data_IF_273862087772
#
_entry.id   IF_273862087772
#
_cell.length_a   1.000
_cell.length_b   1.000
_cell.length_c   1.000
_cell.angle_alpha   90.00
_cell.angle_beta   90.00
_cell.angle_gamma   90.00
#
_symmetry.space_group_name_H-M   'P 1'
#
loop_
_entity.id
_entity.type
_entity.pdbx_description
1 polymer ?
#
# COMPACT_ATOMS: atom_id res chain seq x y z
N UNK A 1 -7.26 -23.95 2.22
CA UNK A 1 -8.13 -23.49 1.34
C UNK A 1 -8.95 -22.17 2.13
N UNK A 2 -9.68 -22.21 2.80
CA UNK A 2 -10.74 -21.32 4.03
C UNK A 2 -9.70 -20.35 4.78
N UNK A 3 -8.21 -21.23 5.31
CA UNK A 3 -6.92 -20.56 6.02
C UNK A 3 -6.73 -19.68 5.23
N UNK A 4 -6.80 -19.66 3.62
CA UNK A 4 -6.36 -18.21 2.95
C UNK A 4 -7.15 -17.61 2.98
N UNK A 5 -8.03 -17.25 2.79
CA UNK A 5 -9.52 -16.76 3.04
C UNK A 5 -9.09 -16.09 4.59
N UNK A 6 -9.19 -16.91 5.90
CA UNK A 6 -8.98 -15.96 6.85
C UNK A 6 -7.72 -15.29 7.19
N UNK A 7 -6.68 -15.80 6.83
CA UNK A 7 -5.19 -14.89 6.17
C UNK A 7 -5.27 -13.46 6.38
N UNK A 8 -6.41 -13.70 4.67
CA UNK A 8 -6.58 -12.41 4.35
C UNK A 8 -7.55 -11.04 5.08
N UNK A 9 -8.40 -12.13 5.72
CA UNK A 9 -9.94 -11.56 6.41
C UNK A 9 -8.87 -11.13 7.49
N UNK A 10 -7.73 -11.45 8.28
CA UNK A 10 -7.16 -10.71 9.42
C UNK A 10 -6.90 -9.21 9.47
N UNK A 11 -7.02 -8.73 8.24
CA UNK A 11 -6.74 -7.31 7.84
C UNK A 11 -5.42 -6.58 7.44
N UNK A 12 -4.31 -7.44 6.71
CA UNK A 12 -3.46 -7.08 6.30
C UNK A 12 -3.81 -6.60 5.00
N UNK A 13 -3.51 -5.45 4.74
CA UNK A 13 -3.83 -4.60 3.70
C UNK A 13 -2.48 -5.06 2.99
N UNK A 14 -2.53 -4.66 1.43
CA UNK A 14 -2.00 -5.02 0.00
C UNK A 14 -1.51 -3.80 -0.19
N UNK A 15 -0.35 -3.95 -0.64
CA UNK A 15 0.48 -3.23 -1.22
C UNK A 15 -0.37 -1.77 -2.10
N UNK A 16 -1.02 -2.46 -2.59
CA UNK A 16 -2.03 -0.95 -3.90
C UNK A 16 -3.28 -0.48 -2.72
N UNK A 17 -3.60 -1.62 -1.58
CA UNK A 17 -4.77 -0.87 -0.51
C UNK A 17 -3.58 0.20 0.41
N UNK A 18 -2.16 -0.06 0.69
CA UNK A 18 -1.75 0.49 0.99
C UNK A 18 -1.64 1.89 0.38
N UNK A 19 -1.80 2.19 -0.57
CA UNK A 19 -0.93 3.20 -1.97
C UNK A 19 -2.23 3.77 -2.01
N UNK A 20 -3.54 3.36 -1.63
CA UNK A 20 -4.90 4.08 -1.33
C UNK A 20 -5.16 5.17 -0.28
N UNK A 21 -4.66 4.52 0.54
CA UNK A 21 -4.52 4.91 1.92
C UNK A 21 -3.71 6.35 1.86
N UNK A 22 -2.18 5.82 1.21
CA UNK A 22 -1.26 7.39 1.40
C UNK A 22 -1.82 8.16 0.70
N UNK A 23 -2.33 7.82 -0.56
CA UNK A 23 -3.45 9.14 -1.65
C UNK A 23 -4.16 9.51 -1.02
N UNK A 24 -5.07 9.32 -0.07
CA UNK A 24 -5.91 9.80 0.90
C UNK A 24 -5.30 10.70 1.35
N UNK A 25 -4.29 10.37 2.42
CA UNK A 25 -3.60 10.83 3.00
C UNK A 25 -3.09 11.96 2.88
N UNK A 26 -2.34 12.48 1.37
CA UNK A 26 -2.18 13.59 0.64
C UNK A 26 -2.82 14.27 0.08
N UNK A 27 -4.06 13.57 -0.67
CA UNK A 27 -5.09 14.49 -1.31
C UNK A 27 -6.28 15.21 0.05
N UNK A 28 -6.76 14.36 1.03
CA UNK A 28 -7.91 14.62 2.39
C UNK A 28 -9.03 14.16 1.88
N UNK A 29 -9.58 14.13 2.20
CA UNK A 29 -11.52 13.44 1.93
C UNK A 29 -11.90 14.70 1.40
N UNK A 30 -12.37 14.71 -0.09
CA UNK A 30 -13.14 15.83 -0.52
C UNK A 30 -14.20 14.75 -1.77
N UNK A 31 -14.77 15.67 -2.02
CA UNK A 31 -15.79 15.46 -3.39
C UNK A 31 -14.66 14.82 -4.33
N UNK A 32 -14.96 13.60 -5.01
CA UNK A 32 -13.65 13.44 -6.00
C UNK A 32 -12.10 12.60 -5.74
N UNK A 33 -12.37 12.73 -4.38
CA UNK A 33 -11.01 11.63 -3.95
C UNK A 33 -11.44 10.21 -4.17
N UNK A 34 -12.04 9.66 -4.30
CA UNK A 34 -12.21 8.10 -4.60
C UNK A 34 -11.56 8.18 -6.47
N UNK A 35 -12.50 9.18 -7.30
CA UNK A 35 -11.96 9.60 -8.53
C UNK A 35 -10.43 9.08 -8.56
N UNK A 36 -10.14 10.11 -7.54
CA UNK A 36 -8.70 10.35 -7.94
C UNK A 36 -8.03 9.45 -7.64
N UNK A 37 -7.91 8.77 -6.59
CA UNK A 37 -6.92 7.75 -5.98
C UNK A 37 -7.28 6.52 -7.03
N UNK A 38 -8.93 6.56 -7.22
CA UNK A 38 -9.08 5.01 -8.72
C UNK A 38 -7.86 5.72 -9.60
N UNK A 39 -7.92 6.82 -9.97
CA UNK A 39 -6.73 7.00 -11.14
C UNK A 39 -5.67 6.86 -10.91
N UNK A 40 -5.15 7.50 -10.11
CA UNK A 40 -3.95 7.30 -9.94
C UNK A 40 -3.56 6.21 -9.50
N UNK A 41 -4.15 5.02 -8.85
CA UNK A 41 -3.82 3.73 -8.90
C UNK A 41 -4.02 2.66 -9.96
N UNK A 42 -5.34 2.72 -10.66
CA UNK A 42 -5.24 2.21 -11.75
C UNK A 42 -6.35 1.36 -11.59
N UNK A 43 -7.11 1.30 -10.81
CA UNK A 43 -7.93 0.96 -10.42
C UNK A 43 -9.66 1.41 -10.54
N UNK A 44 -10.55 0.67 -10.32
CA UNK A 44 -12.13 0.83 -10.52
C UNK A 44 -12.47 2.09 -9.43
N UNK A 45 -13.54 2.97 -9.31
CA UNK A 45 -13.98 3.57 -7.98
C UNK A 45 -14.54 2.75 -6.87
N UNK A 46 -15.59 1.47 -7.70
CA UNK A 46 -15.93 0.37 -6.35
C UNK A 46 -14.78 -0.36 -5.22
N UNK A 47 -13.55 -0.57 -6.30
CA UNK A 47 -12.64 -0.85 -5.18
C UNK A 47 -11.93 -0.20 -4.56
N UNK A 48 -11.92 1.22 -4.28
CA UNK A 48 -11.15 2.49 -3.74
C UNK A 48 -12.54 2.42 -3.01
N UNK A 49 -13.33 2.90 -2.91
CA UNK A 49 -15.07 3.16 -2.28
C UNK A 49 -15.05 2.20 -1.18
N UNK A 50 -15.21 0.65 -1.86
CA UNK A 50 -15.15 -0.24 -0.47
C UNK A 50 -14.15 -0.90 0.44
N UNK A 51 -12.48 -0.56 -0.14
CA UNK A 51 -11.74 -0.80 0.64
C UNK A 51 -12.04 0.99 1.60
N UNK A 52 -12.13 1.72 1.58
CA UNK A 52 -11.88 2.91 2.39
C UNK A 52 -13.50 2.75 3.26
N UNK A 53 -14.54 2.12 2.89
CA UNK A 53 -15.61 2.07 3.59
C UNK A 53 -14.78 0.66 4.73
N UNK A 54 -14.43 -0.31 4.13
CA UNK A 54 -13.46 -1.06 5.08
C UNK A 54 -12.73 -0.66 6.28
N UNK A 55 -12.02 0.11 5.89
CA UNK A 55 -11.37 1.17 7.13
C UNK A 55 -11.78 1.58 7.92
N UNK A 56 -13.13 2.44 7.51
CA UNK A 56 -14.02 2.89 8.34
C UNK A 56 -14.16 2.01 9.69
N UNK A 57 -14.49 0.95 9.21
CA UNK A 57 -15.09 -0.34 9.99
C UNK A 57 -14.41 -1.11 10.72
N UNK A 58 -12.79 -0.89 9.99
CA UNK A 58 -12.02 -1.57 11.14
C UNK A 58 -11.12 -0.41 12.20
N UNK A 59 -11.44 0.92 12.22
CA UNK A 59 -11.49 1.57 12.62
C UNK A 59 -10.42 2.61 12.47
N UNK A 60 -9.69 2.38 11.10
CA UNK A 60 -8.37 2.81 10.26
C UNK A 60 -8.86 4.41 9.79
N UNK A 61 -9.86 4.33 9.45
CA UNK A 61 -10.89 6.23 8.95
C UNK A 61 -12.02 6.19 10.67
N UNK A 62 -12.27 7.47 10.63
CA UNK A 62 -13.35 7.64 11.26
C UNK A 62 -14.32 7.80 9.98
N UNK A 63 -15.79 8.16 10.84
CA UNK A 63 -16.67 8.33 9.85
C UNK A 63 -16.71 9.46 9.00
N UNK A 64 -15.83 10.04 9.15
CA UNK A 64 -15.50 11.32 7.82
C UNK A 64 -13.97 11.32 7.29
N UNK A 65 -13.85 9.71 7.25
CA UNK A 65 -12.93 9.55 6.14
C UNK A 65 -11.55 9.88 6.61
N UNK A 66 -11.23 10.28 8.18
CA UNK A 66 -10.44 11.11 8.42
C UNK A 66 -9.49 9.95 9.22
N UNK A 67 -8.21 9.56 9.25
CA UNK A 67 -7.11 8.63 9.76
C UNK A 67 -7.44 8.58 11.15
N UNK A 68 -7.55 8.10 12.10
CA UNK A 68 -7.62 7.90 13.61
C UNK A 68 -6.41 7.71 14.13
N UNK A 69 -5.71 7.74 15.19
CA UNK A 69 -4.23 7.39 15.47
C UNK A 69 -4.02 5.80 15.25
N UNK A 70 -5.04 5.24 15.48
CA UNK A 70 -4.44 3.18 14.81
C UNK A 70 -4.43 3.71 13.16
N UNK A 71 -4.93 4.20 12.74
CA UNK A 71 -5.08 4.13 11.23
C UNK A 71 -3.58 5.04 11.16
N UNK A 72 -3.26 6.43 11.83
CA UNK A 72 -1.72 6.75 11.51
C UNK A 72 -0.77 5.81 11.57
N UNK A 73 -0.70 5.72 12.47
CA UNK A 73 0.24 4.80 13.18
C UNK A 73 0.36 3.23 12.53
N UNK A 74 -0.06 2.65 11.85
CA UNK A 74 -0.54 1.39 10.37
C UNK A 74 0.28 2.24 9.43
N UNK A 75 -0.64 3.18 8.71
CA UNK A 75 0.51 3.78 7.77
C UNK A 75 2.00 4.52 7.81
N UNK A 76 1.81 5.05 9.04
CA UNK A 76 3.40 5.38 9.07
C UNK A 76 4.28 3.90 8.95
N UNK A 77 3.80 3.07 9.84
CA UNK A 77 4.52 1.99 9.81
C UNK A 77 4.70 1.30 8.35
N UNK A 78 3.88 1.40 7.57
CA UNK A 78 4.02 0.45 6.66
C UNK A 78 5.11 1.77 4.96
N UNK A 79 5.08 3.14 5.74
CA UNK A 79 6.04 4.09 5.32
C UNK A 79 7.45 3.60 5.38
N UNK A 80 7.16 3.78 6.24
CA UNK A 80 8.72 3.38 6.80
C UNK A 80 9.19 2.06 6.27
N UNK A 81 8.49 1.19 6.37
CA UNK A 81 8.89 -0.54 5.56
C UNK A 81 9.16 0.17 4.24
N UNK A 82 8.68 1.05 3.14
CA UNK A 82 9.12 1.51 1.60
C UNK A 82 10.04 2.05 2.09
N UNK A 83 9.90 2.85 2.82
CA UNK A 83 10.69 3.89 2.56
C UNK A 83 12.72 3.05 3.07
N UNK A 84 12.15 2.04 3.55
CA UNK A 84 13.47 1.02 3.90
C UNK A 84 13.88 -0.16 2.40
N UNK A 85 12.44 -0.35 2.00
CA UNK A 85 12.94 -1.07 0.79
C UNK A 85 13.19 -0.32 -0.63
N UNK A 86 12.78 0.85 -0.70
CA UNK A 86 13.61 1.49 -1.56
C UNK A 86 14.98 1.92 -1.26
N UNK A 87 15.22 2.21 -0.20
CA UNK A 87 16.68 2.61 0.23
C UNK A 87 17.70 1.22 -0.41
N UNK A 88 16.82 0.09 0.20
CA UNK A 88 18.16 -1.18 -0.23
C UNK A 88 17.79 -1.22 -1.10
N UNK A 89 16.79 -1.14 -2.21
CA UNK A 89 16.82 -1.47 -3.74
C UNK A 89 17.75 -0.17 -3.98
N UNK A 90 17.67 1.01 -4.13
CA UNK A 90 18.40 1.66 -4.55
C UNK A 90 20.14 1.55 -4.36
N UNK A 91 20.34 1.11 -3.37
CA UNK A 91 21.68 0.76 -3.36
C UNK A 91 22.33 -0.38 -4.01
N UNK A 92 21.22 -1.52 -4.10
CA UNK A 92 21.24 -2.41 -5.23
C UNK A 92 21.41 -2.12 -6.44
N UNK A 93 20.46 -1.42 -6.52
CA UNK A 93 20.89 -0.27 -7.74
C UNK A 93 22.24 0.13 -8.48
N UNK A 94 22.44 0.62 -7.30
CA UNK A 94 23.91 1.01 -7.59
C UNK A 94 25.12 0.10 -7.47
N UNK A 95 24.78 -0.68 -6.78
CA UNK A 95 25.72 -1.92 -7.03
C UNK A 95 25.77 -2.83 -8.46
N UNK A 96 24.33 -2.24 -8.66
CA UNK A 96 24.35 -3.14 -10.18
C UNK A 96 24.39 -2.57 -11.40
N UNK A 97 24.71 -1.24 -11.40
CA UNK A 97 25.45 -0.49 -12.42
C UNK A 97 27.22 -0.96 -12.71
N UNK A 98 27.16 -1.75 -11.61
CA UNK A 98 28.73 -2.29 -11.58
C UNK A 98 28.66 -4.16 -11.98
N UNK A 99 27.45 -4.14 -11.59
CA UNK A 99 27.42 -6.11 -11.09
C UNK A 99 26.24 -6.13 -12.02
N UNK A 100 25.19 -5.37 -12.76
CA UNK A 100 23.85 -5.69 -13.06
C UNK A 100 23.33 -7.27 -13.47
N UNK A 101 23.82 -7.59 -14.18
CA UNK A 101 24.12 -9.02 -14.93
C UNK A 101 23.79 -9.81 -13.89
N UNK A 102 24.76 -10.19 -13.11
CA UNK A 102 25.12 -10.71 -11.88
C UNK A 102 23.77 -10.90 -10.72
N UNK A 103 23.21 -9.70 -10.82
CA UNK A 103 22.32 -9.54 -9.56
C UNK A 103 20.98 -10.00 -10.34
N UNK A 104 20.93 -9.79 -11.61
CA UNK A 104 19.58 -10.18 -12.17
C UNK A 104 19.41 -11.65 -12.35
N UNK A 105 20.37 -12.32 -12.47
CA UNK A 105 20.58 -14.03 -12.54
C UNK A 105 20.06 -14.06 -11.19
N UNK A 106 20.73 -13.92 -10.38
CA UNK A 106 20.30 -14.31 -9.28
C UNK A 106 19.07 -14.32 -8.62
N UNK A 107 18.51 -13.36 -9.01
CA UNK A 107 17.08 -13.35 -8.81
C UNK A 107 16.32 -14.08 -9.97
N UNK A 108 16.49 -14.14 -11.17
CA UNK A 108 15.78 -15.30 -11.97
C UNK A 108 15.78 -16.42 -11.21
N UNK A 109 16.86 -16.52 -10.63
CA UNK A 109 17.54 -18.22 -9.98
C UNK A 109 16.48 -18.99 -8.58
N UNK A 110 16.06 -17.44 -8.19
CA UNK A 110 15.28 -17.69 -6.54
C UNK A 110 14.19 -19.08 -6.82
N UNK A 111 13.64 -18.60 -8.20
CA UNK A 111 12.59 -19.81 -8.65
C UNK A 111 12.94 -21.15 -8.02
#
# INVERSE_FOLDING_TARGET
MKTTEKVQQTGLPSLLQIRYLMELEKVGWKRGTVMEIAEKCGVSHPAVSRYLKSCCEKGILNEKYEFTTVGKMMLDRYRKLIDETENYLARIGIEEDAQGETLRKLIENLD
#
